data_IF_117995338435
#
_entry.id   IF_117995338435
#
_cell.length_a   1.000
_cell.length_b   1.000
_cell.length_c   1.000
_cell.angle_alpha   90.00
_cell.angle_beta   90.00
_cell.angle_gamma   90.00
#
_symmetry.space_group_name_H-M   'P 1'
#
loop_
_entity.id
_entity.type
_entity.pdbx_description
1 polymer ?
#
# COMPACT_ATOMS: atom_id res chain seq x y z
N UNK A 1 -8.28 -23.32 -29.69
CA UNK A 1 -9.05 -23.85 -28.69
C UNK A 1 -8.29 -22.90 -27.34
N UNK A 2 -8.18 -21.80 -27.18
CA UNK A 2 -7.59 -20.85 -26.41
C UNK A 2 -8.21 -20.00 -25.56
N UNK A 3 -9.61 -20.04 -25.50
CA UNK A 3 -10.75 -18.81 -24.91
C UNK A 3 -11.42 -18.92 -23.84
N UNK A 4 -10.65 -20.21 -22.93
CA UNK A 4 -11.76 -20.84 -21.69
C UNK A 4 -11.15 -20.10 -20.65
N UNK A 5 -9.65 -20.25 -21.06
CA UNK A 5 -9.01 -20.13 -19.39
C UNK A 5 -8.68 -19.21 -18.98
N UNK A 6 -9.09 -17.42 -19.41
CA UNK A 6 -9.09 -16.55 -19.14
C UNK A 6 -10.45 -15.85 -18.48
N UNK A 7 -11.17 -16.83 -18.08
CA UNK A 7 -12.78 -16.35 -17.91
C UNK A 7 -13.54 -16.47 -16.43
N UNK A 8 -12.72 -17.61 -15.94
CA UNK A 8 -12.88 -17.28 -14.06
C UNK A 8 -12.42 -16.49 -12.98
N UNK A 9 -11.19 -16.03 -13.32
CA UNK A 9 -10.64 -14.51 -12.98
C UNK A 9 -11.32 -13.16 -13.44
N UNK A 10 -11.85 -13.28 -14.26
CA UNK A 10 -12.82 -12.27 -14.81
C UNK A 10 -14.23 -12.22 -14.02
N UNK A 11 -14.58 -13.51 -13.79
CA UNK A 11 -15.86 -13.34 -13.01
C UNK A 11 -16.12 -13.04 -11.68
N UNK A 12 -14.68 -13.09 -10.81
CA UNK A 12 -14.57 -12.52 -9.64
C UNK A 12 -14.75 -10.83 -9.74
N UNK A 13 -13.92 -10.65 -10.83
CA UNK A 13 -13.28 -9.05 -11.15
C UNK A 13 -14.33 -8.50 -11.51
N UNK A 14 -15.50 -8.87 -12.26
CA UNK A 14 -16.14 -8.36 -13.44
C UNK A 14 -17.69 -8.06 -12.83
N UNK A 15 -18.07 -8.89 -11.39
CA UNK A 15 -18.94 -8.53 -10.54
C UNK A 15 -18.95 -7.05 -9.73
N UNK A 16 -17.94 -6.72 -9.63
CA UNK A 16 -17.41 -5.60 -8.92
C UNK A 16 -16.91 -3.85 -8.97
N UNK A 17 -17.13 -4.33 -10.52
CA UNK A 17 -17.13 -2.94 -11.09
C UNK A 17 -16.13 -1.83 -12.47
N UNK A 18 -15.97 -2.65 -13.52
CA UNK A 18 -15.35 -1.11 -14.34
C UNK A 18 -15.92 -1.70 -15.82
N UNK A 19 -17.01 -0.70 -16.22
CA UNK A 19 -17.26 -0.56 -17.46
C UNK A 19 -16.34 0.25 -17.93
N UNK A 20 -15.57 -0.25 -19.47
CA UNK A 20 -14.70 0.55 -20.11
C UNK A 20 -15.46 0.42 -21.46
N UNK A 21 -15.99 1.56 -21.27
CA UNK A 21 -16.69 1.95 -22.44
C UNK A 21 -15.69 2.36 -23.61
N UNK A 22 -15.46 1.96 -25.16
CA UNK A 22 -15.07 2.46 -26.14
C UNK A 22 -15.87 3.73 -26.55
N UNK A 23 -15.15 5.06 -26.42
CA UNK A 23 -15.12 5.72 -27.03
C UNK A 23 -14.91 6.19 -28.66
N UNK A 24 -15.27 5.86 -29.85
CA UNK A 24 -14.97 6.36 -30.98
C UNK A 24 -15.28 7.79 -31.56
N UNK A 25 -14.26 8.68 -31.85
CA UNK A 25 -13.55 9.69 -31.91
C UNK A 25 -14.70 10.37 -33.20
N UNK A 26 -15.83 11.00 -33.51
CA UNK A 26 -16.06 11.73 -34.86
C UNK A 26 -17.03 12.66 -34.31
N UNK A 27 -16.09 13.57 -34.91
CA UNK A 27 -16.60 15.04 -35.11
C UNK A 27 -17.38 16.02 -34.40
N UNK A 28 -16.65 17.45 -35.07
CA UNK A 28 -17.39 18.96 -34.25
C UNK A 28 -18.49 19.14 -35.19
N UNK A 29 -19.06 19.94 -34.31
CA UNK A 29 -19.62 21.87 -34.50
C UNK A 29 -20.37 22.06 -33.77
N UNK A 30 -19.90 23.72 -33.26
CA UNK A 30 -21.37 24.79 -33.28
C UNK A 30 -22.24 24.93 -32.77
N UNK A 31 -22.59 25.62 -31.36
CA UNK A 31 -23.17 26.68 -31.79
C UNK A 31 -23.20 27.58 -30.01
N UNK A 32 -23.30 28.85 -30.43
CA UNK A 32 -23.80 30.38 -29.10
C UNK A 32 -25.10 30.00 -28.32
N UNK A 33 -24.49 31.30 -27.58
CA UNK A 33 -25.92 31.80 -26.61
C UNK A 33 -26.92 30.96 -25.69
N UNK A 34 -27.34 31.37 -24.79
CA UNK A 34 -26.67 32.84 -23.57
C UNK A 34 -28.03 32.60 -22.64
N UNK A 35 -27.19 32.62 -21.62
CA UNK A 35 -28.85 32.89 -20.48
C UNK A 35 -28.17 32.61 -19.08
N UNK A 36 -28.71 33.22 -18.27
CA UNK A 36 -28.19 34.30 -16.69
C UNK A 36 -29.44 33.38 -15.69
N UNK A 37 -28.62 33.07 -14.46
CA UNK A 37 -29.01 32.76 -13.66
C UNK A 37 -29.26 31.13 -12.78
N UNK A 38 -28.70 30.52 -11.80
CA UNK A 38 -29.50 29.64 -11.40
C UNK A 38 -27.67 28.54 -10.78
N UNK A 39 -27.76 28.57 -9.26
CA UNK A 39 -27.19 27.67 -8.35
C UNK A 39 -26.36 26.37 -8.51
N UNK A 40 -25.36 26.66 -8.09
CA UNK A 40 -24.34 24.68 -7.81
C UNK A 40 -24.18 23.86 -9.17
N UNK A 41 -23.33 24.14 -9.53
CA UNK A 41 -22.77 22.40 -10.52
C UNK A 41 -20.99 22.51 -10.06
N UNK A 42 -20.56 21.53 -10.23
CA UNK A 42 -19.22 20.80 -9.62
C UNK A 42 -18.35 20.93 -10.66
N UNK A 43 -17.30 21.86 -10.46
CA UNK A 43 -15.93 21.57 -11.28
C UNK A 43 -15.39 20.58 -11.40
N UNK A 44 -15.87 19.65 -12.34
CA UNK A 44 -15.59 18.64 -13.48
C UNK A 44 -14.36 19.68 -14.60
N UNK A 45 -13.33 19.91 -14.56
CA UNK A 45 -12.85 20.22 -15.43
C UNK A 45 -11.94 19.17 -15.95
N UNK A 46 -12.64 18.44 -16.98
CA UNK A 46 -11.89 18.06 -18.32
C UNK A 46 -10.73 18.33 -18.65
N UNK A 47 -9.30 18.05 -18.42
CA UNK A 47 -8.24 18.43 -19.16
C UNK A 47 -8.55 17.08 -19.95
N UNK A 48 -8.20 17.17 -21.57
CA UNK A 48 -7.75 16.70 -22.39
C UNK A 48 -6.00 16.72 -21.89
N UNK A 49 -5.40 15.95 -22.17
CA UNK A 49 -3.75 15.89 -21.75
C UNK A 49 -3.50 14.60 -21.65
N UNK A 50 -2.88 13.73 -22.30
CA UNK A 50 -1.63 12.86 -22.03
C UNK A 50 -0.68 13.20 -20.83
N UNK A 51 -0.27 12.72 -20.00
CA UNK A 51 1.06 12.29 -19.52
C UNK A 51 1.27 14.04 -18.38
N UNK A 52 0.30 13.56 -17.35
CA UNK A 52 1.18 14.06 -16.51
C UNK A 52 -0.12 13.48 -15.01
N UNK A 53 0.67 12.15 -14.25
CA UNK A 53 -0.23 11.91 -12.83
C UNK A 53 -0.15 13.05 -12.14
N UNK A 54 -1.04 13.92 -11.99
CA UNK A 54 -0.58 15.10 -10.77
C UNK A 54 -0.47 14.18 -9.45
N UNK A 55 0.57 13.87 -9.06
CA UNK A 55 0.38 13.84 -7.66
C UNK A 55 -0.04 14.20 -6.62
N UNK A 56 -1.57 13.30 -6.49
CA UNK A 56 -2.54 13.84 -5.27
C UNK A 56 -1.24 14.18 -3.80
N UNK A 57 -0.98 15.25 -4.10
CA UNK A 57 -0.24 15.85 -2.64
C UNK A 57 -1.42 15.92 -1.82
N UNK A 58 -1.22 14.44 -0.54
CA UNK A 58 -2.36 15.20 0.51
C UNK A 58 -1.54 16.53 1.24
N UNK A 59 -2.42 17.90 0.97
CA UNK A 59 -1.36 18.48 1.68
C UNK A 59 -2.80 18.94 2.92
N UNK A 60 -2.19 18.45 4.05
CA UNK A 60 -2.28 19.24 5.48
C UNK A 60 -3.03 20.64 5.27
N UNK A 61 -4.35 21.07 5.86
CA UNK A 61 -5.35 22.50 6.26
C UNK A 61 -4.06 23.28 6.28
N UNK A 62 -3.00 22.91 7.30
CA UNK A 62 -1.70 23.83 7.80
C UNK A 62 -0.61 23.73 6.95
N UNK A 63 -0.28 23.00 6.29
CA UNK A 63 1.05 22.80 5.35
C UNK A 63 1.89 22.15 5.92
N UNK A 64 1.74 21.90 7.20
CA UNK A 64 2.85 20.91 7.73
C UNK A 64 2.32 19.31 7.42
N UNK A 65 3.51 19.05 6.95
CA UNK A 65 3.84 17.49 6.62
C UNK A 65 3.11 16.48 7.61
N UNK A 66 2.39 15.65 6.70
CA UNK A 66 1.65 14.63 7.97
C UNK A 66 2.71 14.06 8.60
N UNK A 67 2.89 14.16 9.75
CA UNK A 67 3.68 13.73 10.90
C UNK A 67 3.02 12.48 10.51
N UNK A 68 4.31 11.44 10.55
CA UNK A 68 4.40 10.18 10.30
C UNK A 68 4.38 10.31 12.04
N UNK A 69 3.55 8.95 12.22
CA UNK A 69 2.98 9.26 13.85
C UNK A 69 4.60 7.48 14.69
N UNK A 70 5.44 8.77 14.78
CA UNK A 70 6.74 8.48 15.18
C UNK A 70 6.73 8.87 16.88
N UNK A 71 6.46 7.92 18.05
CA UNK A 71 6.57 8.40 19.20
C UNK A 71 7.82 9.73 19.25
N UNK A 72 6.94 10.70 20.22
CA UNK A 72 8.25 12.51 20.16
C UNK A 72 9.51 11.33 20.71
N UNK A 73 9.69 10.28 21.55
CA UNK A 73 11.03 9.64 21.47
C UNK A 73 11.88 9.19 20.85
N UNK A 74 11.64 8.85 19.83
CA UNK A 74 12.12 8.37 18.52
C UNK A 74 12.07 9.08 17.23
N UNK A 75 12.04 10.39 17.39
CA UNK A 75 12.15 11.55 16.50
C UNK A 75 13.14 11.80 15.94
N UNK A 76 14.58 12.06 17.03
CA UNK A 76 15.83 12.57 16.83
C UNK A 76 16.68 11.29 15.79
N UNK A 77 16.45 9.96 15.85
CA UNK A 77 16.50 8.94 15.03
C UNK A 77 16.73 9.15 13.69
N UNK A 78 15.28 9.67 13.17
CA UNK A 78 15.04 10.39 11.95
C UNK A 78 15.64 11.08 11.31
N UNK A 79 16.66 11.61 10.08
CA UNK A 79 17.11 13.00 9.71
C UNK A 79 15.91 13.67 9.26
N UNK A 80 16.42 15.18 9.19
CA UNK A 80 15.14 16.04 8.59
C UNK A 80 14.74 15.15 7.54
N UNK A 81 15.31 15.26 6.31
CA UNK A 81 14.65 14.70 5.36
C UNK A 81 14.54 13.58 4.98
N UNK A 82 14.17 12.57 6.17
CA UNK A 82 13.48 11.64 6.09
C UNK A 82 12.42 11.28 4.96
N UNK A 83 11.02 12.59 4.80
CA UNK A 83 10.34 12.24 3.73
C UNK A 83 11.15 11.77 2.63
N UNK A 84 12.30 12.63 2.46
CA UNK A 84 12.38 12.47 0.86
C UNK A 84 13.63 11.44 0.78
N UNK A 85 14.38 10.65 1.60
CA UNK A 85 14.92 9.34 1.53
C UNK A 85 14.09 8.38 1.43
N UNK A 86 12.59 8.53 2.28
CA UNK A 86 11.64 7.53 2.18
C UNK A 86 10.91 7.33 0.61
N UNK A 87 11.16 8.82 -0.07
CA UNK A 87 10.34 8.45 -1.01
C UNK A 87 11.06 8.08 -2.28
N UNK A 88 12.99 8.52 -1.97
CA UNK A 88 13.78 7.80 -3.17
C UNK A 88 13.83 6.41 -2.71
N UNK A 89 13.90 5.66 -1.35
CA UNK A 89 14.02 4.23 -1.14
C UNK A 89 12.44 3.29 -2.13
N UNK A 90 11.15 4.10 -2.02
CA UNK A 90 10.31 3.79 -1.89
C UNK A 90 9.65 3.67 -3.73
N UNK A 91 9.92 4.62 -4.46
CA UNK A 91 9.43 4.98 -5.37
C UNK A 91 10.91 5.08 -6.68
N UNK A 92 11.77 5.57 -5.97
CA UNK A 92 12.72 5.80 -7.00
C UNK A 92 13.92 4.50 -7.13
N UNK A 93 14.05 4.12 -6.10
CA UNK A 93 15.00 2.11 -5.80
C UNK A 93 13.40 1.04 -6.29
N UNK A 94 12.97 1.14 -5.29
CA UNK A 94 12.07 0.19 -5.59
C UNK A 94 10.62 -0.04 -6.67
N UNK A 95 11.21 0.89 -7.39
CA UNK A 95 9.72 1.30 -8.20
C UNK A 95 8.69 1.37 -7.66
N UNK A 96 8.09 1.80 -6.62
CA UNK A 96 6.46 1.79 -6.05
C UNK A 96 6.48 0.50 -5.88
N UNK A 97 7.36 -0.35 -5.64
CA UNK A 97 6.88 -2.15 -5.34
C UNK A 97 7.57 -2.66 -4.35
N UNK A 98 6.79 -3.62 -3.47
CA UNK A 98 7.30 -3.99 -2.00
C UNK A 98 9.12 -4.82 -2.50
N UNK A 99 10.38 -4.66 -1.98
CA UNK A 99 11.58 -5.43 -2.43
C UNK A 99 11.62 -7.15 -2.45
N UNK A 100 10.41 -7.13 -0.94
CA UNK A 100 10.15 -8.69 -0.53
C UNK A 100 9.33 -9.62 -1.70
N UNK A 101 8.38 -8.84 -1.71
CA UNK A 101 6.99 -9.57 -2.46
C UNK A 101 6.29 -9.08 -3.91
N UNK A 102 7.09 -7.91 -4.27
CA UNK A 102 6.67 -7.72 -5.72
C UNK A 102 5.12 -6.60 -5.67
N UNK A 103 4.80 -6.65 -4.45
CA UNK A 103 2.89 -5.83 -4.55
C UNK A 103 3.58 -4.71 -4.74
N UNK A 104 2.50 -4.36 -5.73
CA UNK A 104 2.65 -2.49 -6.04
C UNK A 104 1.95 -1.42 -5.41
N UNK A 105 2.35 -0.65 -5.00
CA UNK A 105 2.03 0.48 -3.71
C UNK A 105 0.88 1.40 -4.61
N UNK A 106 -0.09 1.33 -3.58
CA UNK A 106 -1.51 2.55 -3.63
C UNK A 106 -2.14 1.35 -5.11
N UNK A 107 -2.23 -0.04 -5.19
CA UNK A 107 -3.17 -1.15 -5.56
C UNK A 107 -3.83 -1.85 -4.47
N UNK A 108 -5.00 -2.15 -5.02
CA UNK A 108 -6.18 -2.92 -4.78
C UNK A 108 -5.33 -4.46 -4.60
N UNK A 109 -4.80 -5.51 -3.77
CA UNK A 109 -4.62 -6.42 -4.38
C UNK A 109 -5.06 -7.83 -3.53
N UNK A 110 -5.72 -8.78 -4.41
CA UNK A 110 -6.34 -10.38 -3.99
C UNK A 110 -5.30 -11.05 -3.63
N UNK A 111 -5.40 -11.71 -2.30
CA UNK A 111 -4.44 -12.41 -1.58
C UNK A 111 -5.50 -13.31 -0.86
N UNK A 112 -5.30 -14.81 -0.33
CA UNK A 112 -6.09 -15.90 0.14
C UNK A 112 -5.45 -16.02 1.86
N UNK A 113 -4.72 -15.27 2.33
CA UNK A 113 -4.46 -14.76 3.63
C UNK A 113 -3.00 -15.44 4.03
N UNK A 114 -2.49 -16.50 3.40
CA UNK A 114 -1.18 -17.21 3.71
C UNK A 114 0.12 -16.58 3.60
N UNK A 115 -0.11 -15.51 2.19
CA UNK A 115 0.85 -14.49 1.40
C UNK A 115 0.63 -14.62 0.31
N UNK A 116 -0.13 -15.30 -0.60
CA UNK A 116 -0.58 -16.02 -2.18
C UNK A 116 -1.40 -14.74 -2.43
N UNK A 117 -0.48 -14.53 -3.24
CA UNK A 117 -1.57 -12.57 -4.07
C UNK A 117 -1.73 -12.93 -5.67
N UNK A 118 -2.68 -12.30 -6.00
CA UNK A 118 -2.87 -11.97 -7.42
C UNK A 118 -2.32 -11.17 -8.22
N UNK A 119 -0.92 -11.19 -8.89
CA UNK A 119 -0.57 -10.10 -10.18
C UNK A 119 -1.58 -10.06 -10.56
N UNK A 120 -1.92 -8.61 -11.32
CA UNK A 120 -2.89 -8.79 -11.58
C UNK A 120 -2.33 -7.73 -13.35
N UNK A 121 -0.95 -7.71 -13.62
CA UNK A 121 -0.26 -7.22 -14.30
C UNK A 121 0.54 -8.40 -15.16
N UNK A 122 0.74 -9.90 -14.53
CA UNK A 122 1.27 -10.38 -14.76
C UNK A 122 0.26 -11.72 -15.48
N UNK A 123 -0.84 -11.73 -14.71
CA UNK A 123 -1.78 -12.72 -14.82
C UNK A 123 -2.08 -14.10 -14.12
N UNK A 124 -0.90 -13.65 -12.90
CA UNK A 124 -0.58 -14.73 -12.74
C UNK A 124 -1.07 -14.76 -10.52
N UNK A 125 -0.55 -15.82 -10.12
CA UNK A 125 -0.63 -15.78 -8.50
C UNK A 125 1.09 -16.45 -8.28
N UNK A 126 1.13 -15.48 -7.05
CA UNK A 126 2.67 -15.49 -6.52
C UNK A 126 2.54 -15.79 -5.19
N UNK A 127 3.67 -16.05 -4.33
CA UNK A 127 3.76 -16.54 -3.45
C UNK A 127 4.19 -15.35 -2.02
N UNK A 128 4.40 -15.40 -0.90
CA UNK A 128 4.36 -14.38 -0.07
C UNK A 128 5.74 -13.99 -0.27
N UNK A 129 6.95 -14.37 -1.01
CA UNK A 129 8.20 -13.81 -1.77
C UNK A 129 8.15 -13.16 -3.24
N UNK A 130 6.91 -13.35 -3.71
CA UNK A 130 6.85 -12.64 -5.05
C UNK A 130 6.94 -13.92 -6.15
N UNK A 131 7.62 -15.04 -5.70
CA UNK A 131 7.78 -16.07 -6.91
C UNK A 131 6.47 -16.82 -7.28
N UNK A 132 6.28 -17.31 -8.54
CA UNK A 132 5.05 -17.48 -9.40
C UNK A 132 4.41 -18.51 -8.70
N UNK A 133 3.30 -19.09 -8.42
CA UNK A 133 2.74 -20.47 -8.18
C UNK A 133 1.31 -20.59 -8.98
N UNK A 134 1.13 -21.85 -8.90
CA UNK A 134 0.15 -22.43 -9.84
C UNK A 134 -0.88 -22.45 -8.59
N UNK A 135 -1.99 -22.23 -8.10
CA UNK A 135 -3.05 -22.50 -7.31
C UNK A 135 -3.60 -24.41 -7.68
N UNK A 136 -3.69 -25.15 -6.62
CA UNK A 136 -4.10 -26.40 -6.85
C UNK A 136 -5.78 -26.69 -6.79
N UNK A 137 -6.37 -25.07 -6.18
CA UNK A 137 -7.83 -25.54 -6.88
C UNK A 137 -8.68 -23.96 -6.80
N UNK A 138 -9.67 -23.72 -7.36
CA UNK A 138 -10.11 -22.54 -7.68
C UNK A 138 -10.93 -22.52 -7.03
N UNK A 139 -11.95 -23.24 -6.20
CA UNK A 139 -12.33 -22.72 -4.78
C UNK A 139 -12.04 -22.39 -3.68
N UNK A 140 -11.04 -23.26 -3.69
CA UNK A 140 -9.98 -22.14 -2.54
C UNK A 140 -10.10 -20.68 -2.64
N UNK A 141 -10.35 -20.20 -4.28
CA UNK A 141 -9.54 -18.81 -4.31
C UNK A 141 -11.14 -18.14 -4.03
N UNK A 142 -12.49 -18.61 -4.39
CA UNK A 142 -13.38 -18.03 -4.26
C UNK A 142 -13.74 -17.80 -2.59
N UNK A 143 -13.62 -18.73 -1.67
CA UNK A 143 -13.71 -18.94 -0.33
C UNK A 143 -13.15 -17.98 0.72
N UNK A 144 -11.74 -17.72 0.03
CA UNK A 144 -10.73 -17.33 0.69
C UNK A 144 -10.30 -15.89 0.21
N UNK A 145 -10.75 -15.69 -0.90
CA UNK A 145 -9.59 -14.23 -1.31
C UNK A 145 -10.27 -13.03 -0.45
N UNK A 146 -9.54 -12.22 0.12
CA UNK A 146 -9.20 -10.82 0.34
C UNK A 146 -8.71 -9.98 -0.14
N UNK A 147 -9.32 -8.88 -0.56
CA UNK A 147 -8.93 -7.53 -1.09
C UNK A 147 -8.18 -6.71 0.35
N UNK A 148 -6.65 -6.40 0.02
CA UNK A 148 -5.87 -4.83 0.68
C UNK A 148 -5.75 -4.48 0.04
N UNK A 149 -5.62 -2.81 0.13
CA UNK A 149 -4.96 -1.47 -0.21
C UNK A 149 -3.36 -2.15 0.05
N UNK A 150 -2.97 -1.67 -0.93
CA UNK A 150 -1.18 -2.07 -0.74
C UNK A 150 -0.57 -0.40 -0.28
N UNK A 151 -0.07 -0.27 0.84
CA UNK A 151 0.89 0.75 0.99
C UNK A 151 2.42 0.47 1.35
N UNK A 152 3.02 0.89 0.93
CA UNK A 152 4.82 0.80 1.03
C UNK A 152 4.73 2.09 2.06
N UNK A 153 5.86 1.11 3.24
CA UNK A 153 6.50 2.04 3.97
C UNK A 153 8.03 1.72 3.63
N UNK A 154 9.30 2.50 4.27
CA UNK A 154 10.70 2.12 4.51
C UNK A 154 10.67 1.84 6.36
N UNK A 155 11.02 0.89 5.84
CA UNK A 155 11.81 -0.18 7.31
C UNK A 155 13.04 -0.36 7.39
N UNK A 156 13.50 -0.26 8.31
CA UNK A 156 15.09 -0.48 8.95
C UNK A 156 15.62 -1.91 8.81
N UNK A 157 16.35 -2.67 7.97
CA UNK A 157 16.48 -3.87 7.84
C UNK A 157 17.35 -4.72 9.29
N UNK A 158 17.99 -4.43 10.02
CA UNK A 158 18.30 -4.87 11.35
C UNK A 158 17.88 -4.08 11.97
N UNK A 159 16.81 -3.26 12.33
CA UNK A 159 15.48 -2.66 13.19
C UNK A 159 16.17 -1.90 14.30
N UNK A 160 17.39 -1.36 13.71
CA UNK A 160 17.93 -0.19 14.24
C UNK A 160 17.44 1.10 13.78
N UNK A 161 17.15 1.88 14.60
CA UNK A 161 16.29 3.40 13.64
C UNK A 161 17.40 4.52 13.62
N UNK A 162 18.38 4.32 13.88
CA UNK A 162 19.87 5.52 14.09
C UNK A 162 20.37 4.71 12.99
N UNK A 163 20.36 3.92 12.46
CA UNK A 163 21.20 3.62 10.88
C UNK A 163 20.34 3.48 9.78
N UNK A 164 20.01 5.15 8.84
CA UNK A 164 19.76 5.35 8.06
C UNK A 164 20.84 5.55 6.90
N UNK A 165 21.56 4.33 6.71
CA UNK A 165 22.24 4.38 5.31
C UNK A 165 21.49 3.24 4.49
N UNK A 166 21.21 3.90 2.95
CA UNK A 166 20.73 3.32 1.80
C UNK A 166 20.72 1.79 1.79
N UNK A 167 21.60 1.12 2.16
CA UNK A 167 22.09 -0.42 2.31
C UNK A 167 20.82 -1.15 3.37
N UNK A 168 20.57 -0.26 4.25
CA UNK A 168 20.02 -1.16 5.53
C UNK A 168 18.72 -0.73 5.48
N UNK A 169 18.17 0.30 4.40
CA UNK A 169 16.69 0.61 4.32
C UNK A 169 16.27 -0.60 3.27
N UNK A 170 14.97 -0.80 3.59
CA UNK A 170 13.95 -1.10 2.43
C UNK A 170 12.48 -0.84 2.37
N UNK A 171 12.24 -0.99 1.45
CA UNK A 171 10.61 -0.52 0.91
C UNK A 171 9.30 -1.95 0.81
N UNK A 172 9.09 -1.64 2.02
CA UNK A 172 8.24 -3.19 2.56
C UNK A 172 6.74 -2.74 2.31
N UNK A 173 5.57 -3.72 1.78
CA UNK A 173 4.52 -3.35 2.16
C UNK A 173 4.22 -4.19 3.35
N UNK A 174 2.93 -3.78 4.30
CA UNK A 174 2.05 -3.77 5.22
C UNK A 174 2.46 -4.94 5.67
N UNK A 175 2.07 -5.47 4.92
CA UNK A 175 2.35 -7.65 5.27
C UNK A 175 4.10 -7.91 5.28
N UNK A 176 4.70 -7.36 4.76
CA UNK A 176 6.28 -8.09 4.58
C UNK A 176 6.85 -7.27 5.84
N UNK A 177 6.50 -5.65 6.16
CA UNK A 177 6.68 -5.22 7.41
C UNK A 177 6.40 -5.89 8.67
N UNK A 178 5.13 -6.10 9.04
CA UNK A 178 5.06 -6.81 10.39
C UNK A 178 5.25 -8.40 10.39
N UNK A 179 5.46 -8.85 9.06
CA UNK A 179 6.21 -9.82 9.22
C UNK A 179 7.95 -9.82 9.60
N UNK A 180 8.65 -8.92 9.35
CA UNK A 180 10.01 -8.55 9.80
C UNK A 180 10.16 -8.03 11.19
N UNK A 181 9.22 -7.14 11.49
CA UNK A 181 9.12 -6.90 12.80
C UNK A 181 8.99 -7.56 13.67
N UNK A 182 7.75 -8.67 14.09
CA UNK A 182 7.43 -9.82 14.65
C UNK A 182 7.93 -9.74 15.78
N UNK A 183 9.76 -10.31 15.38
CA UNK A 183 10.33 -10.91 16.39
C UNK A 183 10.48 -9.72 17.38
N UNK A 184 11.16 -8.06 16.42
CA UNK A 184 11.29 -7.36 17.61
C UNK A 184 10.06 -6.67 18.31
N UNK A 185 8.76 -6.81 18.03
CA UNK A 185 7.75 -6.96 18.93
C UNK A 185 7.29 -7.67 19.71
N UNK A 186 7.83 -8.82 19.13
CA UNK A 186 7.75 -10.05 20.43
C UNK A 186 8.66 -9.72 21.76
N UNK A 187 10.17 -9.37 21.20
CA UNK A 187 10.72 -8.73 22.57
C UNK A 187 10.88 -7.94 23.08
N UNK A 188 10.37 -6.99 22.40
CA UNK A 188 9.71 -5.70 23.07
C UNK A 188 8.89 -5.69 24.41
N UNK A 189 7.44 -6.82 23.75
CA UNK A 189 6.70 -6.46 24.48
C UNK A 189 6.93 -7.70 25.76
N UNK A 190 7.57 -8.83 25.42
CA UNK A 190 7.94 -9.26 26.51
C UNK A 190 8.83 -8.80 27.38
N UNK A 191 9.70 -7.49 27.68
CA UNK A 191 10.76 -6.80 28.29
C UNK A 191 9.72 -6.29 28.71
N UNK A 192 8.50 -5.57 27.92
CA UNK A 192 7.83 -4.67 29.20
C UNK A 192 7.48 -5.45 29.99
N UNK A 193 6.43 -6.44 29.76
CA UNK A 193 6.07 -7.37 30.44
C UNK A 193 6.78 -7.57 32.10
N UNK A 194 8.12 -8.41 31.41
CA UNK A 194 9.14 -8.40 32.56
C UNK A 194 9.18 -7.43 33.58
N UNK A 195 9.57 -6.21 32.86
CA UNK A 195 9.95 -5.00 33.79
C UNK A 195 8.52 -4.84 34.83
N UNK A 196 7.57 -4.90 33.98
CA UNK A 196 6.23 -4.60 34.93
C UNK A 196 5.97 -5.94 35.93
N UNK A 197 6.18 -6.76 35.94
CA UNK A 197 6.69 -8.45 37.27
C UNK A 197 7.67 -7.70 37.80
N UNK A 198 8.57 -7.61 37.16
CA UNK A 198 9.90 -7.24 38.22
C UNK A 198 9.58 -6.47 39.27
N UNK A 199 8.90 -5.25 38.83
CA UNK A 199 8.54 -4.06 39.72
C UNK A 199 7.38 -4.36 40.82
N UNK A 200 6.50 -5.05 40.58
CA UNK A 200 5.50 -5.40 41.28
C UNK A 200 6.47 -6.50 42.30
N UNK A 201 7.10 -7.25 41.98
CA UNK A 201 7.97 -8.27 42.81
C UNK A 201 8.55 -7.76 44.02
N UNK A 202 9.43 -6.61 43.16
CA UNK A 202 10.20 -5.87 44.21
C UNK A 202 9.59 -4.78 45.11
N UNK A 203 8.22 -4.21 44.90
CA UNK A 203 7.86 -3.35 45.81
C UNK A 203 5.99 -4.22 46.00
N UNK A 204 5.82 -4.92 45.89
CA UNK A 204 4.87 -5.54 46.50
C UNK A 204 3.50 -4.79 46.05
N UNK A 205 3.36 -4.05 45.02
CA UNK A 205 2.24 -3.47 44.39
C UNK A 205 1.54 -4.30 43.68
N UNK A 206 0.26 -3.72 42.93
CA UNK A 206 -0.63 -4.48 42.04
C UNK A 206 -0.35 -5.22 40.69
N UNK A 207 -0.02 -6.53 40.55
CA UNK A 207 -0.09 -7.12 39.24
C UNK A 207 -1.65 -6.11 38.47
N UNK A 208 -1.69 -4.65 38.44
CA UNK A 208 -3.07 -4.62 37.20
C UNK A 208 -1.82 -3.77 35.83
#
# INVERSE_FOLDING_TARGET
MPRARAMMVRIVAFRLGAFAGRCSNRQRRDQRHSGITGYLRPAWRARNGCGEAERLRWRHPRGIPPAMPIRREHRFFYPVDWPQLSEVIRFERAKGRCEACGRPHGHLVYHLGDGRWWDAEGGIWRDGRGRKVRLASTVDVLSRARMTRVFLATAHRNHDTADNAAANLAAWCQRCHMIHDRPEHQRRRWFTLFRRKALGDLFRGPYT
#
